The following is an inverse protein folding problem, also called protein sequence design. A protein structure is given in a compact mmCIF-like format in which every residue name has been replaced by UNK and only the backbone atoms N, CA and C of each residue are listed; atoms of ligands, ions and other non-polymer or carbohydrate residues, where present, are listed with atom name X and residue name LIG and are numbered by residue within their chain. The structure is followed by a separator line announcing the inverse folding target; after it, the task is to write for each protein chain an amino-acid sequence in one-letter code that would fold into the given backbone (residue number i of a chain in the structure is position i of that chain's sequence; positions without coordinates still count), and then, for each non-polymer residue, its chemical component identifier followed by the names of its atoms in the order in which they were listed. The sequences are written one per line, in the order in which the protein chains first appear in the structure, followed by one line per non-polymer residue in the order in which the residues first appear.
data_IF_818736257923
#
_entry.id   IF_818736257923
#
_cell.length_a   1.000
_cell.length_b   1.000
_cell.length_c   1.000
_cell.angle_alpha   90.00
_cell.angle_beta   90.00
_cell.angle_gamma   90.00
#
_symmetry.space_group_name_H-M   'P 1'
#
loop_
_entity.id
_entity.type
_entity.pdbx_description
1 polymer ?
#
# COMPACT_ATOMS: atom_id res chain seq x y z
N UNK A 1 13.63 3.74 15.97
CA UNK A 1 13.29 5.04 16.80
C UNK A 1 11.36 4.84 17.06
N UNK A 2 10.81 5.08 15.20
CA UNK A 2 9.63 5.31 15.28
C UNK A 2 9.53 3.08 15.44
N UNK A 3 9.32 2.51 14.78
CA UNK A 3 8.95 1.30 15.29
C UNK A 3 8.96 1.15 16.58
N UNK A 4 9.92 1.26 17.77
CA UNK A 4 9.55 1.28 19.25
C UNK A 4 8.70 2.01 19.56
N UNK A 5 8.87 3.29 19.41
CA UNK A 5 7.41 4.50 20.14
C UNK A 5 6.21 3.92 19.33
N UNK A 6 5.85 3.13 18.30
CA UNK A 6 4.39 2.21 18.03
C UNK A 6 4.63 1.40 18.34
N UNK A 7 5.34 0.33 19.03
CA UNK A 7 5.33 -0.86 19.73
C UNK A 7 4.55 -0.53 21.11
N UNK A 8 5.18 0.54 21.59
CA UNK A 8 5.24 1.39 23.45
C UNK A 8 3.69 1.37 23.28
N UNK A 9 3.10 2.43 22.08
CA UNK A 9 1.92 2.70 21.76
C UNK A 9 0.55 1.90 22.00
N UNK A 10 0.94 0.95 20.78
CA UNK A 10 -0.02 -0.80 20.91
C UNK A 10 -0.18 -0.99 22.76
N UNK A 11 0.93 -1.37 23.47
CA UNK A 11 0.20 -1.67 24.86
C UNK A 11 -0.45 -0.87 25.51
N UNK A 12 -0.68 0.61 24.67
CA UNK A 12 -1.90 1.30 25.62
C UNK A 12 -2.93 1.29 25.27
N UNK A 13 -2.87 1.92 23.68
CA UNK A 13 -4.14 1.95 22.94
C UNK A 13 -4.15 0.24 22.15
N UNK A 14 -5.43 -0.66 22.87
CA UNK A 14 -5.52 -1.28 21.71
C UNK A 14 -6.72 -1.21 21.23
N UNK A 15 -7.23 -2.34 20.45
CA UNK A 15 -8.42 -2.28 19.66
C UNK A 15 -9.62 -2.22 20.26
N UNK A 16 -9.97 -2.65 21.75
CA UNK A 16 -11.23 -2.35 22.54
C UNK A 16 -11.09 -1.13 23.09
N UNK A 17 -10.11 -0.70 23.31
CA UNK A 17 -9.34 0.60 23.99
C UNK A 17 -10.17 2.00 23.59
N UNK A 18 -8.79 1.94 22.36
CA UNK A 18 -9.05 3.06 21.31
C UNK A 18 -8.72 2.65 20.03
N UNK A 19 -9.71 2.34 19.33
CA UNK A 19 -9.76 1.85 18.18
C UNK A 19 -9.21 2.53 17.13
N UNK A 20 -9.32 3.87 16.92
CA UNK A 20 -9.13 4.57 15.79
C UNK A 20 -7.33 4.93 15.75
N UNK A 21 -6.69 5.15 17.32
CA UNK A 21 -5.55 5.05 17.42
C UNK A 21 -4.86 3.77 17.80
N UNK A 22 -5.55 2.73 17.88
CA UNK A 22 -4.99 1.51 17.60
C UNK A 22 -4.80 1.33 16.42
N UNK A 23 -5.85 1.74 15.29
CA UNK A 23 -5.49 1.25 13.77
C UNK A 23 -4.32 2.55 13.32
N UNK A 24 -4.51 3.58 13.11
CA UNK A 24 -3.72 4.55 13.06
C UNK A 24 -1.94 4.37 13.35
N UNK A 25 -1.81 3.83 14.40
CA UNK A 25 -0.48 3.21 15.48
C UNK A 25 -0.12 1.99 14.41
N UNK A 26 -0.84 0.97 14.12
CA UNK A 26 -0.84 0.13 13.69
C UNK A 26 -0.23 0.03 11.60
N UNK A 27 -0.71 1.49 11.08
CA UNK A 27 -0.91 1.58 9.48
C UNK A 27 0.61 2.50 9.88
N UNK A 28 1.35 3.24 10.75
CA UNK A 28 2.32 4.02 11.07
C UNK A 28 3.45 3.00 11.37
N UNK A 29 3.51 1.54 11.90
CA UNK A 29 3.85 0.34 11.75
C UNK A 29 4.32 0.28 10.58
N UNK A 30 3.31 0.13 10.20
CA UNK A 30 3.23 -1.20 8.70
C UNK A 30 4.34 -0.07 7.88
N UNK A 31 4.12 1.51 7.84
CA UNK A 31 4.82 2.59 7.02
C UNK A 31 6.66 2.26 7.10
N UNK A 32 6.55 2.12 8.64
CA UNK A 32 7.42 2.28 9.45
C UNK A 32 8.70 0.75 8.82
N UNK A 33 8.17 -0.68 8.82
CA UNK A 33 8.71 -1.48 8.03
C UNK A 33 8.91 -1.36 6.75
N UNK A 34 7.76 -0.95 6.02
CA UNK A 34 8.20 -0.70 4.32
C UNK A 34 9.64 -0.10 4.84
N UNK A 35 9.77 0.68 5.09
CA UNK A 35 11.06 1.88 5.11
C UNK A 35 12.10 1.11 5.53
N UNK A 36 12.16 0.32 6.63
CA UNK A 36 13.21 -0.15 7.22
C UNK A 36 14.29 -0.76 6.56
N UNK A 37 15.49 0.09 6.54
CA UNK A 37 16.63 -0.55 5.77
C UNK A 37 17.42 -1.95 6.93
N UNK A 38 17.30 -1.66 7.99
CA UNK A 38 18.02 -2.12 9.15
C UNK A 38 17.37 -3.89 9.20
N UNK A 39 18.24 -4.83 9.55
CA UNK A 39 17.02 -6.21 9.64
C UNK A 39 17.35 -6.85 8.76
N UNK A 40 16.19 -8.11 8.63
CA UNK A 40 15.63 -8.83 7.53
C UNK A 40 14.86 -8.32 6.34
N UNK A 41 14.88 -8.04 5.46
CA UNK A 41 14.00 -7.13 4.39
C UNK A 41 12.90 -8.05 4.53
N UNK A 42 13.02 -9.42 4.13
CA UNK A 42 11.30 -10.04 3.90
C UNK A 42 10.88 -10.33 5.17
N UNK A 43 11.31 -10.33 6.49
CA UNK A 43 10.66 -10.00 7.84
C UNK A 43 9.81 -8.81 7.77
N UNK A 44 10.77 -7.90 7.41
CA UNK A 44 10.78 -5.99 7.41
C UNK A 44 8.83 -6.27 6.45
N UNK A 45 9.12 -6.62 5.32
CA UNK A 45 8.01 -7.31 4.70
C UNK A 45 6.85 -7.60 5.01
N UNK A 46 6.87 -8.62 5.53
CA UNK A 46 5.88 -9.79 6.51
C UNK A 46 5.42 -8.70 7.82
N UNK A 47 6.36 -8.21 8.42
CA UNK A 47 5.66 -7.21 9.72
C UNK A 47 4.89 -5.91 9.33
N UNK A 48 5.18 -5.20 7.71
CA UNK A 48 4.64 -4.28 7.23
C UNK A 48 2.80 -4.62 6.94
N UNK A 49 3.21 -6.09 6.10
CA UNK A 49 1.94 -6.26 5.68
C UNK A 49 0.98 -7.00 6.89
N UNK A 50 1.35 -7.57 7.83
CA UNK A 50 0.25 -8.18 9.47
C UNK A 50 -0.03 -6.73 10.27
N UNK A 51 1.08 -5.44 9.99
CA UNK A 51 0.34 -4.18 10.48
C UNK A 51 -0.63 -3.57 9.83
N UNK A 52 -0.36 -3.80 8.55
CA UNK A 52 -1.23 -2.78 7.24
C UNK A 52 -2.98 -3.73 7.85
N UNK A 53 -2.75 -4.90 7.39
CA UNK A 53 -4.24 -5.51 7.96
C UNK A 53 -4.76 -5.66 9.04
N UNK A 54 -3.59 -5.44 10.40
CA UNK A 54 -4.41 -5.26 11.49
C UNK A 54 -4.94 -3.91 11.44
N UNK A 55 -4.41 -2.79 10.91
CA UNK A 55 -4.96 -0.93 10.52
C UNK A 55 -6.56 -1.12 9.94
N UNK A 56 -6.71 -2.07 9.05
CA UNK A 56 -7.67 -1.97 8.21
C UNK A 56 -9.40 -2.61 9.20
N UNK A 57 -8.89 -2.98 10.03
CA UNK A 57 -9.68 -3.99 10.71
C UNK A 57 -10.55 -2.06 11.73
N UNK A 58 -9.77 -1.13 11.27
CA UNK A 58 -10.29 -0.26 11.83
C UNK A 58 -10.99 1.07 10.67
N UNK A 59 -9.96 1.27 10.17
CA UNK A 59 -9.82 1.96 9.16
C UNK A 59 -10.33 1.29 7.24
N UNK A 60 -11.97 1.43 7.99
CA UNK A 60 -12.87 0.52 6.37
C UNK A 60 -13.21 1.99 5.73
N UNK A 61 -13.06 1.15 4.14
CA UNK A 61 -13.97 2.54 3.13
C UNK A 61 -15.24 3.26 3.57
N UNK A 62 -16.16 2.58 4.37
CA UNK A 62 -17.04 3.26 5.17
C UNK A 62 -16.89 4.24 5.78
N UNK A 63 -16.16 3.74 6.80
CA UNK A 63 -15.93 4.66 7.98
C UNK A 63 -14.48 6.02 7.88
N UNK A 64 -13.42 5.38 7.14
CA UNK A 64 -12.30 6.45 6.71
C UNK A 64 -11.95 6.26 5.47
N UNK A 65 -12.22 6.69 4.60
CA UNK A 65 -11.98 6.36 2.92
C UNK A 65 -10.59 6.62 2.75
N UNK A 66 -10.11 7.85 2.88
CA UNK A 66 -8.89 8.31 2.51
C UNK A 66 -7.98 7.24 3.70
N UNK A 67 -7.74 6.84 4.91
CA UNK A 67 -6.76 6.41 5.54
C UNK A 67 -7.02 5.07 5.38
N UNK A 68 -8.12 4.28 4.93
CA UNK A 68 -8.16 2.86 4.25
C UNK A 68 -7.20 3.03 3.02
N UNK A 69 -7.50 4.12 1.90
CA UNK A 69 -6.64 3.98 0.74
C UNK A 69 -5.26 4.16 0.97
N UNK A 70 -4.74 5.20 1.92
CA UNK A 70 -3.56 5.11 2.08
C UNK A 70 -2.75 3.60 3.35
N UNK A 71 -3.56 3.09 3.86
CA UNK A 71 -2.72 1.72 3.87
C UNK A 71 -3.08 0.58 3.48
N UNK A 72 -4.45 0.77 1.98
CA UNK A 72 -4.00 -0.32 0.91
C UNK A 72 -3.08 0.00 0.24
N UNK A 73 -2.32 1.22 0.00
CA UNK A 73 -1.02 1.84 -1.09
C UNK A 73 -0.01 1.22 -0.41
N UNK A 74 0.09 1.35 1.14
CA UNK A 74 1.25 0.91 1.90
C UNK A 74 1.27 -1.08 1.72
N UNK A 75 -0.02 -1.50 1.98
CA UNK A 75 -0.14 -3.37 1.33
C UNK A 75 0.44 -3.73 -0.03
N UNK A 76 -0.28 -3.16 -1.61
CA UNK A 76 0.08 -2.82 -2.73
C UNK A 76 1.73 -2.86 -2.32
N UNK A 77 2.38 -1.73 -1.95
CA UNK A 77 3.52 -1.68 -1.98
C UNK A 77 4.37 -2.92 -1.07
N UNK A 78 4.10 -2.92 -0.03
CA UNK A 78 3.99 -4.40 0.51
C UNK A 78 4.23 -5.45 -0.42
N UNK A 79 3.06 -5.66 -0.97
CA UNK A 79 2.92 -7.34 -1.88
C UNK A 79 3.91 -7.36 -3.06
N UNK A 80 3.86 -5.71 -3.53
CA UNK A 80 5.20 -5.57 -4.87
C UNK A 80 6.53 -6.30 -4.37
N UNK A 81 7.21 -5.51 -3.36
CA UNK A 81 8.22 -5.65 -2.93
C UNK A 81 8.78 -7.00 -2.19
N UNK A 82 7.20 -7.92 -2.11
CA UNK A 82 7.33 -8.95 -1.17
C UNK A 82 8.23 -10.00 -1.79
N UNK A 83 9.35 -10.43 -0.72
CA UNK A 83 10.82 -11.98 -1.33
C UNK A 83 9.86 -13.34 -0.63
N UNK A 84 9.04 -13.25 0.28
CA UNK A 84 8.72 -14.97 0.32
C UNK A 84 7.43 -15.24 -0.39
N UNK A 85 6.70 -16.39 -0.47
CA UNK A 85 5.68 -16.99 -1.38
C UNK A 85 6.09 -16.57 -2.63
N UNK A 86 5.23 -16.88 -3.66
CA UNK A 86 5.33 -16.99 -5.43
C UNK A 86 5.06 -15.23 -5.86
N UNK A 87 6.26 -15.40 -6.43
CA UNK A 87 6.38 -13.87 -6.82
C UNK A 87 5.13 -13.18 -7.76
N UNK A 88 4.80 -14.31 -8.13
CA UNK A 88 3.29 -13.68 -9.09
C UNK A 88 2.23 -13.33 -9.03
N UNK A 89 1.75 -14.32 -7.72
CA UNK A 89 0.74 -13.62 -6.92
C UNK A 89 0.71 -12.70 -6.50
N UNK A 90 2.00 -13.11 -5.65
CA UNK A 90 2.00 -11.49 -4.78
C UNK A 90 2.37 -9.86 -5.57
N UNK A 91 2.79 -10.00 -7.18
CA UNK A 91 2.09 -9.04 -8.51
C UNK A 91 0.85 -8.95 -8.31
N UNK A 92 0.09 -10.09 -8.47
CA UNK A 92 -1.32 -9.65 -8.72
C UNK A 92 -1.90 -9.37 -7.31
N UNK A 93 -1.74 -9.80 -6.45
CA UNK A 93 -2.13 -8.77 -5.05
C UNK A 93 -2.30 -7.38 -4.97
N UNK A 94 -0.50 -6.84 -5.37
CA UNK A 94 -0.83 -5.33 -5.41
C UNK A 94 -1.34 -5.13 -6.44
N UNK A 95 -1.51 -5.48 -8.05
CA UNK A 95 -2.61 -4.93 -8.17
C UNK A 95 -3.53 -4.53 -7.84
N UNK A 96 -4.37 -5.63 -7.45
CA UNK A 96 -5.51 -5.55 -6.70
C UNK A 96 -5.55 -3.92 -6.10
N UNK A 97 -4.80 -4.11 -4.81
CA UNK A 97 -4.76 -3.40 -3.67
C UNK A 97 -4.82 -1.74 -4.62
N UNK A 98 -3.87 -1.59 -6.00
CA UNK A 98 -3.58 -0.53 -6.50
C UNK A 98 -4.69 0.48 -7.21
N UNK A 99 -5.46 -0.67 -7.33
CA UNK A 99 -7.42 -0.56 -8.44
C UNK A 99 -7.79 -0.09 -7.56
N UNK A 100 -8.01 -1.04 -6.40
CA UNK A 100 -8.64 -0.69 -4.99
C UNK A 100 -8.48 1.09 -4.34
N UNK A 101 -7.36 1.15 -4.46
CA UNK A 101 -6.75 2.64 -4.18
C UNK A 101 -7.60 4.10 -4.94
N UNK A 102 -7.23 3.54 -6.34
CA UNK A 102 -7.53 4.48 -7.24
C UNK A 102 -9.22 4.34 -7.37
N UNK A 103 -10.09 4.35 -6.64
CA UNK A 103 -11.16 4.24 -6.31
C UNK A 103 -11.49 5.43 -5.48
N UNK A 104 -11.01 5.79 -4.79
CA UNK A 104 -10.91 6.59 -3.23
C UNK A 104 -9.78 7.91 -3.82
N UNK A 105 -9.13 7.53 -3.89
CA UNK A 105 -7.30 8.64 -4.71
C UNK A 105 -7.81 8.69 -6.35
N UNK A 106 -8.75 10.24 -6.75
CA UNK A 106 -9.10 10.16 -7.84
C UNK A 106 -8.46 11.15 -8.24
N UNK A 107 -8.48 11.52 -9.77
CA UNK A 107 -7.44 12.79 -10.80
C UNK A 107 -8.04 14.03 -9.38
N UNK A 108 -9.61 14.28 -9.63
CA UNK A 108 -10.55 15.01 -9.37
C UNK A 108 -9.93 15.74 -7.66
N UNK A 109 -10.12 15.08 -7.14
CA UNK A 109 -9.75 14.91 -5.42
C UNK A 109 -8.67 14.80 -4.75
N UNK A 110 -7.47 13.79 -5.32
CA UNK A 110 -6.40 13.54 -4.95
C UNK A 110 -4.91 13.34 -5.90
N UNK A 111 -4.86 14.32 -6.53
CA UNK A 111 -4.32 14.19 -7.70
C UNK A 111 -2.62 13.95 -7.89
N UNK A 112 -2.29 14.34 -6.56
CA UNK A 112 -0.89 13.56 -6.28
C UNK A 112 -1.08 12.28 -6.05
N UNK A 113 -1.83 11.92 -4.82
CA UNK A 113 -1.90 10.56 -4.84
C UNK A 113 -2.14 9.50 -5.98
N UNK A 114 -3.62 10.05 -6.70
CA UNK A 114 -3.45 9.55 -7.82
C UNK A 114 -2.24 9.22 -8.75
N UNK A 115 -1.28 10.53 -9.29
CA UNK A 115 -0.45 9.93 -9.82
C UNK A 115 0.93 9.24 -9.42
N UNK A 116 0.71 8.79 -7.91
CA UNK A 116 1.49 8.41 -7.08
C UNK A 116 1.22 6.64 -7.62
N UNK A 117 -0.50 6.31 -7.40
CA UNK A 117 -0.69 5.10 -7.03
C UNK A 117 -0.87 4.80 -8.34
N UNK A 118 -0.68 5.09 -9.73
CA UNK A 118 -0.38 5.06 -10.94
C UNK A 118 0.43 5.09 -11.23
N UNK A 119 1.60 5.23 -10.86
CA UNK A 119 3.15 5.24 -11.25
C UNK A 119 3.22 4.10 -10.59
N UNK A 120 2.78 3.73 -9.37
CA UNK A 120 3.16 2.47 -8.74
C UNK A 120 2.48 1.26 -9.29
N UNK A 121 1.24 1.36 -9.92
CA UNK A 121 0.16 0.56 -10.62
C UNK A 121 1.03 0.14 -12.32
N UNK A 122 1.29 1.01 -12.62
CA UNK A 122 2.81 0.72 -14.16
C UNK A 122 3.96 0.36 -13.69
N UNK A 123 4.59 -0.21 -12.67
CA UNK A 123 5.70 -0.27 -12.51
C UNK A 123 5.19 -1.91 -12.09
N UNK A 124 3.90 -2.29 -11.47
CA UNK A 124 3.75 -3.64 -10.94
C UNK A 124 3.09 -4.22 -12.10
N UNK A 125 2.68 -3.62 -13.21
CA UNK A 125 2.22 -4.53 -14.45
C UNK A 125 3.74 -4.59 -15.25
N UNK A 126 4.70 -3.94 -15.11
CA UNK A 126 5.97 -3.53 -15.59
C UNK A 126 6.77 -5.43 -15.16
N UNK A 127 6.24 -5.50 -14.00
CA UNK A 127 7.12 -6.50 -13.05
C UNK A 127 6.02 -7.90 -13.41
N UNK A 128 4.67 -7.76 -13.69
CA UNK A 128 4.01 -8.80 -14.08
C UNK A 128 4.38 -10.12 -14.83
N UNK A 129 4.15 -11.20 -13.89
CA UNK A 129 4.66 -12.04 -14.65
C UNK A 129 3.66 -13.55 -15.45
N UNK A 130 2.09 -13.08 -15.25
CA UNK A 130 1.21 -13.25 -15.57
C UNK A 130 0.47 -12.75 -16.89
N UNK A 131 -0.07 -13.02 -18.01
CA UNK A 131 -0.84 -12.88 -18.90
C UNK A 131 0.23 -12.45 -20.21
N UNK A 132 0.10 -11.86 -21.13
CA UNK A 132 0.16 -11.00 -22.25
C UNK A 132 1.85 -10.72 -21.76
N UNK A 133 2.96 -10.80 -22.36
CA UNK A 133 3.72 -9.58 -21.63
C UNK A 133 3.46 -7.84 -22.54
N UNK A 134 3.16 -7.61 -23.97
CA UNK A 134 2.79 -6.94 -24.82
C UNK A 134 1.57 -6.47 -23.77
N UNK A 135 0.54 -6.95 -23.72
CA UNK A 135 -0.63 -6.73 -22.92
C UNK A 135 -0.37 -6.06 -21.31
N UNK A 136 0.51 -6.06 -21.00
CA UNK A 136 1.03 -6.19 -19.35
C UNK A 136 1.54 -4.50 -19.99
N UNK A 137 2.98 -4.55 -20.42
CA UNK A 137 3.62 -3.24 -21.12
C UNK A 137 2.19 -2.12 -21.47
N UNK A 138 1.28 -2.16 -22.08
CA UNK A 138 0.30 -1.59 -22.44
C UNK A 138 -0.38 -0.96 -21.39
N UNK A 139 -0.52 -1.57 -20.23
CA UNK A 139 -1.82 -1.42 -19.20
C UNK A 139 -0.44 -0.76 -18.38
N UNK A 140 0.60 -0.64 -18.36
CA UNK A 140 2.17 -0.11 -17.70
C UNK A 140 1.82 1.36 -18.65
N UNK A 141 2.25 1.53 -19.64
CA UNK A 141 2.26 2.61 -20.86
C UNK A 141 0.56 3.36 -20.14
N UNK A 142 -0.26 3.17 -20.24
CA UNK A 142 -1.73 3.77 -19.91
C UNK A 142 -1.74 4.16 -18.28
N UNK A 143 -1.33 3.66 -17.27
CA UNK A 143 -0.76 4.07 -16.16
C UNK A 143 0.21 4.90 -16.16
N UNK A 144 1.21 4.73 -16.39
CA UNK A 144 1.99 6.14 -16.63
C UNK A 144 1.23 7.32 -17.31
N UNK A 145 0.71 7.33 -18.10
CA UNK A 145 0.08 8.32 -19.15
C UNK A 145 -0.89 8.98 -17.61
N UNK A 146 -1.88 8.24 -17.34
CA UNK A 146 -2.86 8.81 -16.37
C UNK A 146 -1.70 9.51 -14.95
N UNK A 147 -0.69 9.32 -14.62
CA UNK A 147 0.05 9.66 -13.81
C UNK A 147 0.45 11.18 -14.29
N UNK A 148 0.87 11.35 -15.28
CA UNK A 148 1.60 12.37 -15.87
C UNK A 148 0.48 13.46 -16.08
N UNK A 149 -0.62 13.37 -16.37
CA UNK A 149 -1.57 14.36 -16.27
C UNK A 149 -1.72 15.56 -15.24
N UNK A 150 -0.81 14.89 -14.14
CA UNK A 150 -0.94 15.97 -12.95
C UNK A 150 0.17 16.92 -13.32
N UNK A 151 1.42 16.64 -13.66
CA UNK A 151 2.93 16.88 -14.25
C UNK A 151 2.32 18.23 -15.39
N UNK A 152 1.80 18.07 -16.30
CA UNK A 152 1.14 18.80 -16.89
C UNK A 152 -0.08 19.89 -16.72
N UNK A 153 -0.69 19.97 -15.50
CA UNK A 153 -1.76 21.00 -15.54
C UNK A 153 -1.01 21.95 -14.12
#
# INVERSE_FOLDING_TARGET
MAISAFTNALKVWTLESSPKNWGNTQDGLANAYLNRIRGDKAENLEMAIEAANKALKVRTLAAFPQEWAATQNNLALAYRNRIRDDKAENIEKAIAYYQEVLKVYTFEAFPQDWATTQNNLAAAYTERIRGDKAENIEKAIAACQEALKVGVA
#
